data_IF_297076860563
#
_entry.id   IF_297076860563
#
_cell.length_a   1.000
_cell.length_b   1.000
_cell.length_c   1.000
_cell.angle_alpha   90.00
_cell.angle_beta   90.00
_cell.angle_gamma   90.00
#
_symmetry.space_group_name_H-M   'P 1'
#
loop_
_entity.id
_entity.type
_entity.pdbx_description
1 polymer ?
#
# COMPACT_ATOMS: atom_id res chain seq x y z
N UNK A 1 -15.70 -19.33 18.41
CA UNK A 1 -14.18 -20.08 18.01
C UNK A 1 -13.66 -18.08 17.60
N UNK A 2 -12.40 -18.25 17.68
CA UNK A 2 -11.77 -16.94 17.46
C UNK A 2 -11.37 -17.42 16.47
N UNK A 3 -11.78 -16.23 15.13
CA UNK A 3 -10.67 -16.31 14.21
C UNK A 3 -9.73 -14.98 14.55
N UNK A 4 -8.80 -15.70 13.81
CA UNK A 4 -7.61 -14.98 13.62
C UNK A 4 -7.47 -14.03 12.90
N UNK A 5 -7.68 -12.78 12.87
CA UNK A 5 -7.80 -11.59 12.23
C UNK A 5 -5.44 -11.25 12.38
N UNK A 6 -5.25 -12.01 11.01
CA UNK A 6 -3.61 -11.48 10.43
C UNK A 6 -3.34 -9.80 10.16
N UNK A 7 -2.89 -9.43 11.97
CA UNK A 7 -2.91 -8.47 11.80
C UNK A 7 -1.38 -7.98 10.77
N UNK A 8 -1.56 -6.68 9.86
CA UNK A 8 -0.54 -6.12 9.40
C UNK A 8 1.12 -6.42 10.17
N UNK A 9 1.38 -7.54 10.34
CA UNK A 9 2.78 -8.22 10.62
C UNK A 9 3.87 -6.84 9.49
N UNK A 10 5.00 -6.23 9.71
CA UNK A 10 5.56 -5.94 9.29
C UNK A 10 7.02 -5.96 9.67
N UNK A 11 8.27 -6.22 8.90
CA UNK A 11 9.15 -5.87 9.01
C UNK A 11 9.42 -5.10 8.27
N UNK A 12 10.09 -3.61 8.39
CA UNK A 12 10.62 -2.70 7.33
C UNK A 12 11.89 -2.59 7.55
N UNK A 13 12.31 -2.79 6.27
CA UNK A 13 13.25 -2.56 5.14
C UNK A 13 13.47 -1.29 4.71
N UNK A 14 14.40 -0.16 5.34
CA UNK A 14 15.05 0.63 4.19
C UNK A 14 16.53 0.87 3.47
N UNK A 15 16.40 1.43 2.70
CA UNK A 15 17.76 1.44 2.03
C UNK A 15 17.82 2.97 1.33
N UNK A 16 19.54 3.29 1.95
CA UNK A 16 19.24 4.65 1.33
C UNK A 16 20.99 4.62 0.91
N UNK A 17 20.99 5.50 -0.65
CA UNK A 17 22.52 5.46 -1.09
C UNK A 17 22.86 6.90 -1.30
N UNK A 18 22.98 7.46 -0.11
CA UNK A 18 23.21 8.94 0.08
C UNK A 18 24.64 9.18 1.07
N UNK A 19 25.58 9.62 0.78
CA UNK A 19 26.33 9.48 2.52
C UNK A 19 26.00 10.91 2.90
N UNK A 20 25.61 11.63 2.13
CA UNK A 20 25.86 13.27 2.82
C UNK A 20 24.16 13.35 3.43
N UNK A 21 23.35 12.75 3.22
CA UNK A 21 21.59 12.73 3.96
C UNK A 21 21.79 12.00 5.20
N UNK A 22 22.90 10.90 5.99
CA UNK A 22 22.59 10.15 6.81
C UNK A 22 22.61 10.54 8.13
N UNK A 23 23.47 11.79 8.12
CA UNK A 23 23.58 12.71 9.70
C UNK A 23 22.44 13.21 9.95
N UNK A 24 20.91 13.26 8.83
CA UNK A 24 19.85 13.34 9.57
C UNK A 24 18.89 12.30 9.76
N UNK A 25 19.38 11.15 9.23
CA UNK A 25 18.34 10.05 9.61
C UNK A 25 18.45 9.13 10.79
N UNK A 26 18.97 9.55 11.58
CA UNK A 26 19.31 9.13 13.10
C UNK A 26 18.23 8.60 13.94
N UNK A 27 16.94 8.78 13.67
CA UNK A 27 16.04 7.97 14.13
C UNK A 27 14.36 8.10 13.38
N UNK A 28 14.13 7.27 12.31
CA UNK A 28 13.10 7.12 11.98
C UNK A 28 13.04 5.47 12.25
N UNK A 29 12.22 4.79 13.35
CA UNK A 29 11.77 3.95 13.74
C UNK A 29 10.25 3.68 13.73
N UNK A 30 9.43 3.28 12.93
CA UNK A 30 7.75 2.99 13.13
C UNK A 30 8.01 2.26 13.63
N UNK A 31 7.67 2.20 14.60
CA UNK A 31 6.85 1.09 15.47
C UNK A 31 5.47 0.67 14.89
N UNK A 32 4.94 -0.93 15.01
CA UNK A 32 3.62 -1.09 15.19
C UNK A 32 3.75 -2.14 16.30
N UNK A 33 2.77 -2.27 16.96
CA UNK A 33 2.52 -3.15 18.11
C UNK A 33 3.06 -4.18 17.71
N UNK A 34 4.38 -5.33 17.98
CA UNK A 34 4.51 -6.60 17.78
C UNK A 34 5.91 -6.62 16.90
N UNK A 35 6.09 -5.77 15.80
CA UNK A 35 6.92 -6.23 14.98
C UNK A 35 8.25 -5.49 14.71
N UNK A 36 9.65 -6.55 14.76
CA UNK A 36 11.06 -5.81 14.51
C UNK A 36 11.16 -5.25 13.54
N UNK A 37 12.16 -4.12 13.44
CA UNK A 37 12.03 -3.62 11.99
C UNK A 37 13.87 -3.48 12.46
N UNK A 38 14.08 -3.92 10.66
CA UNK A 38 15.82 -4.30 10.72
C UNK A 38 16.11 -3.07 9.38
N UNK A 39 17.18 -2.25 9.76
CA UNK A 39 17.50 -1.62 8.96
C UNK A 39 18.74 -2.37 7.96
N UNK A 40 18.64 -1.71 6.44
CA UNK A 40 19.52 -2.41 5.66
C UNK A 40 21.12 -1.90 6.17
N UNK A 41 21.85 -2.73 6.23
CA UNK A 41 23.43 -1.87 6.33
C UNK A 41 23.50 -1.11 4.80
N UNK A 42 24.44 0.40 5.46
CA UNK A 42 24.75 0.88 4.14
C UNK A 42 25.65 0.18 2.97
N UNK A 43 26.98 -0.78 3.63
CA UNK A 43 27.43 -1.59 2.43
C UNK A 43 26.93 -3.04 2.72
N UNK A 44 25.85 -2.81 2.83
CA UNK A 44 24.65 -4.27 2.56
C UNK A 44 24.69 -4.53 1.19
N UNK A 45 24.97 -5.47 0.45
CA UNK A 45 24.40 -5.76 -0.96
C UNK A 45 23.16 -6.19 -1.43
N UNK A 46 22.48 -4.56 -1.85
CA UNK A 46 20.77 -4.34 -2.03
C UNK A 46 20.30 -5.81 -2.28
N UNK A 47 20.95 -6.36 -3.42
CA UNK A 47 20.66 -7.44 -4.22
C UNK A 47 19.68 -8.60 -2.81
N UNK A 48 20.83 -8.90 -1.65
CA UNK A 48 20.62 -9.94 -0.93
C UNK A 48 18.94 -9.45 -0.29
N UNK A 49 18.23 -8.29 -0.48
CA UNK A 49 17.17 -8.31 0.12
C UNK A 49 15.92 -7.78 -0.61
N UNK A 50 16.33 -8.14 -1.97
CA UNK A 50 15.22 -8.20 -3.30
C UNK A 50 14.18 -8.92 -3.02
N UNK A 51 12.67 -8.44 -3.25
CA UNK A 51 11.92 -9.26 -2.94
C UNK A 51 11.66 -10.81 -3.55
N UNK A 52 12.09 -11.22 -4.97
CA UNK A 52 12.33 -12.16 -5.04
C UNK A 52 12.85 -13.28 -4.18
N UNK A 53 14.04 -12.52 -4.12
CA UNK A 53 14.95 -13.46 -2.68
C UNK A 53 14.47 -13.90 -1.39
N UNK A 54 13.78 -13.03 -0.41
CA UNK A 54 12.96 -13.41 0.47
C UNK A 54 11.92 -13.99 0.29
N UNK A 55 12.05 -15.67 1.10
CA UNK A 55 10.71 -16.43 0.75
C UNK A 55 10.49 -16.62 2.24
N UNK A 56 9.38 -16.74 2.24
CA UNK A 56 8.01 -16.73 3.61
C UNK A 56 8.84 -18.39 4.39
N UNK A 57 9.98 -18.58 4.48
CA UNK A 57 10.08 -19.41 5.49
C UNK A 57 10.18 -19.46 6.65
N UNK A 58 9.16 -19.46 7.77
CA UNK A 58 9.36 -19.28 8.58
C UNK A 58 9.23 -18.32 9.83
N UNK A 59 8.73 -17.03 9.11
CA UNK A 59 8.13 -15.89 10.22
C UNK A 59 9.37 -14.58 9.15
N UNK A 60 9.51 -14.74 7.80
CA UNK A 60 10.29 -14.57 7.03
C UNK A 60 9.96 -12.54 6.97
N UNK A 61 10.93 -11.54 6.60
CA UNK A 61 10.24 -10.36 6.17
C UNK A 61 9.23 -10.56 5.48
N UNK A 62 7.88 -9.81 5.97
CA UNK A 62 6.71 -9.59 4.58
C UNK A 62 6.57 -8.40 4.30
N UNK A 63 7.44 -7.30 4.47
CA UNK A 63 7.40 -6.14 3.59
C UNK A 63 8.86 -5.45 3.35
N UNK A 64 9.30 -4.93 2.44
CA UNK A 64 10.35 -4.35 2.15
C UNK A 64 9.96 -2.97 1.65
N UNK A 65 10.58 -1.70 2.68
CA UNK A 65 9.77 -0.43 2.48
C UNK A 65 11.23 0.44 1.91
N UNK A 66 11.19 1.29 1.47
CA UNK A 66 11.83 2.93 0.76
C UNK A 66 10.88 3.89 0.78
N UNK A 67 11.78 4.99 1.83
CA UNK A 67 11.66 6.18 2.12
C UNK A 67 12.47 7.37 1.32
N UNK A 68 11.75 8.57 1.18
CA UNK A 68 11.97 9.58 0.50
C UNK A 68 12.76 10.48 1.38
N UNK A 69 13.50 11.73 1.19
CA UNK A 69 14.23 12.56 2.24
C UNK A 69 13.16 13.25 2.66
N UNK A 70 12.38 13.44 2.42
CA UNK A 70 10.72 14.51 2.93
C UNK A 70 9.87 13.34 3.75
N UNK A 71 10.34 12.11 4.07
CA UNK A 71 9.35 11.26 4.50
C UNK A 71 8.61 11.69 5.85
N UNK A 72 7.98 11.31 6.44
CA UNK A 72 7.53 11.69 7.84
C UNK A 72 6.19 10.60 8.06
N UNK A 73 6.41 9.56 8.90
CA UNK A 73 5.60 9.01 9.41
C UNK A 73 3.81 8.91 9.64
N UNK A 74 4.05 10.44 10.03
CA UNK A 74 2.96 11.05 10.74
C UNK A 74 2.14 11.37 9.39
N UNK A 75 2.26 11.50 8.37
CA UNK A 75 1.42 11.34 6.89
C UNK A 75 0.78 10.25 6.82
N UNK A 76 1.06 9.28 6.84
CA UNK A 76 0.82 8.02 6.57
C UNK A 76 0.31 6.98 7.81
N UNK A 77 -0.56 7.74 9.02
CA UNK A 77 -1.12 7.24 10.22
C UNK A 77 -2.45 8.11 10.80
N UNK A 78 -3.43 7.53 10.81
CA UNK A 78 -4.21 8.04 11.90
C UNK A 78 -3.76 8.60 13.01
N UNK A 79 -3.98 9.77 13.34
CA UNK A 79 -3.46 10.89 14.75
C UNK A 79 -3.70 9.04 15.96
N UNK A 80 -4.56 8.54 15.97
CA UNK A 80 -5.56 7.37 16.99
C UNK A 80 -5.78 6.54 16.18
N UNK A 81 -5.04 5.37 15.80
CA UNK A 81 -5.51 4.30 15.49
C UNK A 81 -6.65 3.15 15.89
N UNK A 82 -6.22 3.43 17.16
CA UNK A 82 -6.94 2.50 18.17
C UNK A 82 -8.16 2.43 18.35
N UNK A 83 -8.80 3.98 18.65
CA UNK A 83 -9.67 4.42 18.83
C UNK A 83 -10.35 4.38 17.34
N UNK A 84 -9.67 4.89 16.38
CA UNK A 84 -10.22 4.70 15.11
C UNK A 84 -10.49 3.12 14.52
N UNK A 85 -9.71 2.20 15.40
CA UNK A 85 -10.57 0.68 15.03
C UNK A 85 -11.98 0.30 15.84
N UNK A 86 -11.53 0.69 17.19
CA UNK A 86 -12.98 0.34 18.08
C UNK A 86 -13.93 1.25 17.15
N UNK A 87 -13.96 2.65 16.91
CA UNK A 87 -15.10 2.88 16.29
C UNK A 87 -16.02 2.59 15.40
N UNK A 88 -14.73 1.73 14.38
CA UNK A 88 -15.04 1.49 13.34
C UNK A 88 -16.16 -0.05 13.52
N UNK A 89 -15.53 -0.67 14.49
CA UNK A 89 -15.98 -2.00 15.02
C UNK A 89 -17.57 -1.35 15.87
N UNK A 90 -17.72 -0.24 15.84
CA UNK A 90 -19.07 -0.33 16.64
C UNK A 90 -19.86 0.27 15.50
N UNK A 91 -19.12 1.31 14.59
CA UNK A 91 -20.30 1.13 13.32
C UNK A 91 -20.54 -0.19 12.77
N UNK A 92 -19.89 -1.38 12.96
CA UNK A 92 -19.99 -2.54 12.01
C UNK A 92 -21.28 -3.45 12.99
N UNK A 93 -21.66 -3.00 14.24
CA UNK A 93 -22.12 -3.24 15.08
C UNK A 93 -23.63 -2.77 15.21
N UNK A 94 -23.52 -1.72 15.40
CA UNK A 94 -25.07 -0.32 15.20
C UNK A 94 -25.50 -0.14 13.85
N UNK A 95 -25.08 -0.14 12.52
CA UNK A 95 -25.19 0.49 11.26
C UNK A 95 -24.55 -0.23 10.16
N UNK A 96 -24.58 -1.50 10.06
CA UNK A 96 -23.79 -1.62 9.30
C UNK A 96 -24.32 -1.96 7.69
N UNK A 97 -25.71 -1.50 7.87
CA UNK A 97 -26.23 -1.33 6.58
C UNK A 97 -26.30 0.19 6.43
N UNK A 98 -25.45 1.16 6.86
CA UNK A 98 -25.97 2.50 6.95
C UNK A 98 -24.28 2.81 6.35
N UNK A 99 -23.37 1.84 6.30
CA UNK A 99 -21.75 2.33 5.71
C UNK A 99 -21.85 2.44 4.00
N UNK A 100 -21.23 4.08 3.88
CA UNK A 100 -21.37 4.21 3.08
C UNK A 100 -19.81 5.17 2.63
N UNK A 101 -19.75 5.28 1.53
CA UNK A 101 -18.34 6.56 1.43
C UNK A 101 -17.79 7.61 1.81
N UNK A 102 -19.09 8.23 2.31
CA UNK A 102 -19.45 9.49 3.37
C UNK A 102 -19.10 9.20 4.83
N UNK A 103 -19.47 7.97 5.04
CA UNK A 103 -19.07 7.49 6.46
C UNK A 103 -17.66 7.17 6.43
N UNK A 104 -16.73 6.44 5.67
CA UNK A 104 -15.15 6.90 5.18
C UNK A 104 -14.42 8.17 5.13
N UNK A 105 -15.11 8.83 4.70
CA UNK A 105 -15.02 9.95 4.41
C UNK A 105 -14.54 10.99 6.16
N UNK A 106 -15.81 10.78 6.39
CA UNK A 106 -15.86 11.36 8.01
C UNK A 106 -14.93 10.62 8.76
N UNK A 107 -14.87 9.08 9.00
CA UNK A 107 -13.52 8.53 9.48
C UNK A 107 -12.25 9.34 9.30
N UNK A 108 -11.97 9.69 7.70
CA UNK A 108 -10.73 9.36 7.82
C UNK A 108 -10.50 11.41 7.98
N UNK A 109 -11.69 12.03 7.98
CA UNK A 109 -11.33 13.77 8.26
C UNK A 109 -11.23 13.76 10.22
N UNK A 110 -11.79 12.68 10.97
CA UNK A 110 -11.89 12.44 12.28
C UNK A 110 -10.61 12.00 12.86
N UNK A 111 -10.20 11.28 11.98
CA UNK A 111 -8.87 10.97 12.61
C UNK A 111 -7.58 11.26 11.91
N UNK A 112 -7.70 12.07 11.06
CA UNK A 112 -6.63 12.58 9.90
C UNK A 112 -5.58 11.97 8.98
N UNK A 113 -6.64 11.17 8.83
CA UNK A 113 -6.40 9.49 8.02
C UNK A 113 -6.37 10.11 6.29
N UNK A 114 -5.59 11.11 5.70
CA UNK A 114 -5.80 11.24 4.12
C UNK A 114 -4.76 10.37 3.10
N UNK A 115 -3.91 9.89 3.67
CA UNK A 115 -2.98 8.96 2.66
C UNK A 115 -4.07 7.97 2.12
N UNK A 116 -3.52 7.45 0.63
CA UNK A 116 -3.62 5.91 0.43
C UNK A 116 -2.62 5.94 -0.58
N UNK A 117 -2.79 4.57 -1.20
CA UNK A 117 -1.74 3.72 -1.82
C UNK A 117 -2.47 3.10 -3.61
N UNK A 118 -1.47 3.60 -4.45
CA UNK A 118 -1.66 2.92 -6.08
C UNK A 118 -1.18 1.98 -5.14
N UNK A 119 -1.72 0.77 -5.64
CA UNK A 119 -1.31 -0.74 -5.47
C UNK A 119 -0.99 -1.49 -7.31
N UNK A 120 -0.03 -2.21 -7.04
CA UNK A 120 0.37 -3.06 -8.36
C UNK A 120 0.92 -4.09 -8.37
N UNK A 121 0.25 -5.26 -8.94
CA UNK A 121 0.52 -6.65 -8.89
C UNK A 121 1.53 -6.58 -10.10
N UNK A 122 2.98 -7.48 -9.38
CA UNK A 122 3.91 -8.03 -10.72
C UNK A 122 4.24 -9.33 -10.23
N UNK A 123 4.88 -9.72 -11.66
CA UNK A 123 5.06 -11.11 -11.30
C UNK A 123 6.53 -11.33 -10.73
N UNK A 124 6.60 -12.63 -9.93
CA UNK A 124 8.16 -12.98 -9.53
C UNK A 124 9.07 -12.62 -9.80
N UNK A 125 9.39 -12.90 -11.43
CA UNK A 125 10.44 -13.07 -12.42
C UNK A 125 10.82 -11.49 -12.87
N UNK A 126 9.73 -10.32 -12.59
CA UNK A 126 10.08 -8.94 -12.74
C UNK A 126 10.07 -7.88 -11.68
N UNK A 127 9.59 -8.54 -10.21
CA UNK A 127 9.33 -7.78 -9.24
C UNK A 127 10.40 -6.99 -8.88
N UNK A 128 11.69 -7.45 -8.78
CA UNK A 128 13.57 -6.99 -8.21
C UNK A 128 13.15 -5.47 -9.10
N UNK A 129 13.09 -6.30 -10.37
CA UNK A 129 12.98 -4.80 -11.55
C UNK A 129 12.36 -3.37 -11.47
N UNK A 130 11.08 -3.90 -10.88
CA UNK A 130 10.02 -2.85 -10.72
C UNK A 130 10.15 -2.08 -9.63
N UNK A 131 10.41 -2.88 -8.40
CA UNK A 131 10.86 -2.61 -7.18
C UNK A 131 12.14 -1.80 -7.34
N UNK A 132 12.91 -1.60 -7.82
CA UNK A 132 14.57 -0.94 -7.70
C UNK A 132 14.44 0.11 -9.09
N UNK A 133 12.98 0.39 -10.14
CA UNK A 133 12.74 1.43 -10.15
C UNK A 133 11.75 2.22 -9.50
N UNK A 134 10.80 1.66 -8.47
CA UNK A 134 10.19 2.24 -7.21
C UNK A 134 11.21 3.12 -6.14
N UNK A 135 11.97 2.40 -5.95
CA UNK A 135 12.77 2.02 -5.07
C UNK A 135 13.98 3.70 -5.05
N UNK A 136 14.12 3.78 -6.57
CA UNK A 136 14.96 4.90 -6.95
C UNK A 136 14.79 5.75 -7.30
N UNK A 137 13.23 5.94 -8.36
CA UNK A 137 12.47 7.20 -7.66
C UNK A 137 11.97 7.56 -6.43
N UNK A 138 11.56 6.99 -5.29
CA UNK A 138 11.34 7.36 -4.56
C UNK A 138 12.62 8.34 -3.38
N UNK A 139 13.30 7.60 -3.30
CA UNK A 139 14.81 7.55 -2.76
C UNK A 139 15.58 9.46 -3.33
N UNK A 140 15.42 9.04 -4.68
CA UNK A 140 16.01 10.29 -5.62
C UNK A 140 15.05 11.45 -6.09
N UNK A 141 14.01 11.47 -5.91
CA UNK A 141 12.38 12.44 -6.79
C UNK A 141 11.44 12.52 -6.22
N UNK A 142 11.28 11.45 -4.70
CA UNK A 142 9.68 11.59 -4.54
C UNK A 142 8.75 11.33 -5.59
N UNK A 143 9.15 10.75 -6.35
CA UNK A 143 8.14 10.53 -7.50
C UNK A 143 7.72 11.95 -8.03
N UNK A 144 8.56 12.63 -8.13
CA UNK A 144 8.28 14.53 -8.76
C UNK A 144 7.51 15.19 -7.33
N UNK A 145 7.49 14.70 -5.91
CA UNK A 145 7.06 15.19 -4.83
C UNK A 145 5.96 14.51 -4.54
N UNK A 146 5.34 13.77 -5.06
CA UNK A 146 3.99 13.10 -4.98
C UNK A 146 3.77 11.75 -3.86
N UNK A 147 5.15 11.39 -4.00
CA UNK A 147 5.10 10.36 -2.62
C UNK A 147 6.68 9.81 -2.42
N UNK A 148 6.41 9.89 -1.24
CA UNK A 148 7.79 9.49 -0.13
C UNK A 148 8.11 8.52 0.55
N UNK A 149 6.90 7.48 0.08
CA UNK A 149 6.96 6.15 0.69
C UNK A 149 6.67 5.20 -0.04
N UNK A 150 7.37 4.08 -0.26
CA UNK A 150 6.54 2.85 -1.06
C UNK A 150 7.22 2.02 -0.54
N UNK A 151 6.27 0.51 -0.22
CA UNK A 151 6.69 -0.75 -0.32
C UNK A 151 6.40 -2.18 -0.88
N UNK A 152 6.93 -2.80 -1.03
CA UNK A 152 6.81 -4.60 -2.06
C UNK A 152 6.21 -5.52 -0.78
N UNK A 153 5.27 -6.06 -1.37
CA UNK A 153 5.12 -7.34 -0.09
C UNK A 153 6.50 -8.67 -0.96
N UNK A 154 7.06 -9.28 -0.07
CA UNK A 154 7.88 -10.53 -0.29
C UNK A 154 6.70 -11.94 -0.09
N UNK A 155 5.60 -11.80 0.28
CA UNK A 155 4.62 -12.54 -0.15
C UNK A 155 3.90 -12.65 -1.97
N UNK A 156 3.96 -13.77 -1.88
CA UNK A 156 3.45 -14.24 -3.68
C UNK A 156 2.23 -14.77 -3.56
N UNK A 157 1.36 -13.58 -3.63
CA UNK A 157 0.14 -14.85 -3.69
C UNK A 157 -1.51 -13.95 -4.65
N UNK A 158 -1.68 -14.11 -6.41
CA UNK A 158 -0.21 -15.16 -6.98
C UNK A 158 1.06 -14.16 -7.21
N UNK A 159 0.80 -12.79 -7.15
CA UNK A 159 1.90 -11.94 -7.93
C UNK A 159 2.43 -11.10 -6.21
N UNK A 160 3.28 -10.48 -6.37
CA UNK A 160 3.66 -9.49 -5.22
C UNK A 160 3.10 -7.88 -5.35
N UNK A 161 2.74 -7.83 -4.55
CA UNK A 161 1.69 -6.66 -3.99
C UNK A 161 3.14 -5.31 -3.89
N UNK A 162 3.01 -4.23 -5.16
CA UNK A 162 3.72 -3.24 -4.71
C UNK A 162 3.26 -1.95 -4.59
N UNK A 163 2.84 -1.26 -3.59
CA UNK A 163 2.44 -0.17 -3.01
C UNK A 163 3.27 1.61 -2.91
N UNK A 164 2.75 2.49 -3.67
CA UNK A 164 3.52 3.57 -3.93
C UNK A 164 2.05 4.78 -2.92
N UNK A 165 2.80 5.25 -1.92
CA UNK A 165 1.86 5.76 -1.19
C UNK A 165 1.28 7.47 -1.58
N UNK A 166 0.55 8.31 -1.96
CA UNK A 166 -0.06 9.51 -1.56
C UNK A 166 0.31 10.34 -0.44
N UNK A 167 0.11 11.04 0.26
CA UNK A 167 0.09 11.81 1.52
C UNK A 167 -1.05 12.22 1.90
N UNK A 168 -1.86 12.54 0.50
CA UNK A 168 -3.55 12.96 0.40
C UNK A 168 -4.30 12.09 -0.40
N UNK A 169 -5.14 12.52 -0.19
CA UNK A 169 -6.49 11.69 -1.15
C UNK A 169 -7.10 12.82 -2.09
N UNK A 170 -6.20 14.37 -1.87
CA UNK A 170 -6.69 15.09 -3.11
C UNK A 170 -5.84 14.35 -4.62
N UNK A 171 -7.43 14.54 -5.50
CA UNK A 171 -7.82 14.39 -6.83
C UNK A 171 -6.49 14.08 -7.51
N UNK A 172 -5.73 15.23 -7.46
CA UNK A 172 -4.31 16.33 -7.78
C UNK A 172 -3.31 15.35 -7.50
N UNK A 173 -3.22 14.71 -6.43
CA UNK A 173 -1.98 13.92 -6.23
C UNK A 173 -2.05 12.79 -6.03
N UNK A 174 -3.14 12.40 -6.19
CA UNK A 174 -3.61 11.03 -7.34
C UNK A 174 -3.28 10.92 -8.44
N UNK A 175 -4.00 11.42 -9.38
CA UNK A 175 -3.00 12.02 -11.01
C UNK A 175 -1.98 12.11 -11.08
N UNK A 176 -1.02 12.77 -10.08
CA UNK A 176 0.10 13.89 -10.21
C UNK A 176 1.13 12.21 -10.03
N UNK A 177 0.62 11.16 -9.49
CA UNK A 177 1.72 9.99 -8.69
C UNK A 177 1.44 9.21 -9.59
N UNK A 178 0.05 9.03 -10.33
CA UNK A 178 -0.45 8.00 -11.39
C UNK A 178 0.80 8.20 -12.54
N UNK A 179 0.39 9.53 -13.08
CA UNK A 179 1.62 10.05 -14.08
C UNK A 179 3.11 10.03 -13.65
N UNK A 180 3.32 9.68 -12.74
CA UNK A 180 4.98 10.14 -12.21
C UNK A 180 5.45 8.00 -12.06
N UNK A 181 4.16 7.32 -11.86
CA UNK A 181 4.64 5.97 -11.99
C UNK A 181 4.93 6.04 -13.24
N UNK A 182 3.71 5.97 -14.54
CA UNK A 182 3.54 6.07 -15.86
C UNK A 182 5.21 6.29 -15.87
N UNK A 183 5.79 7.30 -15.96
CA UNK A 183 7.06 7.81 -16.51
C UNK A 183 8.18 7.20 -16.37
N UNK A 184 8.13 6.26 -15.41
CA UNK A 184 9.16 5.24 -14.83
C UNK A 184 9.48 4.06 -16.01
N UNK A 185 8.14 3.73 -16.62
CA UNK A 185 7.94 2.78 -17.23
C UNK A 185 6.85 1.92 -16.99
N UNK A 186 6.10 1.66 -15.94
CA UNK A 186 5.19 1.33 -15.42
C UNK A 186 4.09 1.41 -15.94
N UNK A 187 3.75 0.25 -16.93
CA UNK A 187 2.39 0.13 -17.51
C UNK A 187 1.37 -0.74 -17.41
N UNK A 188 1.55 -1.07 -15.80
CA UNK A 188 0.63 -2.36 -15.25
C UNK A 188 -0.99 -1.44 -14.81
N UNK A 189 -1.79 -2.56 -14.89
CA UNK A 189 -3.23 -2.03 -14.08
C UNK A 189 -2.59 -1.42 -12.41
N UNK A 190 -3.45 -0.53 -12.39
CA UNK A 190 -2.93 0.06 -10.93
C UNK A 190 -4.11 0.45 -10.13
N UNK A 191 -4.17 0.20 -8.76
CA UNK A 191 -5.59 0.32 -7.87
C UNK A 191 -4.81 1.09 -6.49
N UNK A 192 -5.91 2.44 -6.68
CA UNK A 192 -5.56 3.01 -5.79
C UNK A 192 -6.83 2.32 -4.41
N UNK A 193 -6.34 2.48 -3.58
CA UNK A 193 -6.80 2.13 -2.54
C UNK A 193 -6.46 3.36 -0.75
N UNK A 194 -7.68 4.23 -0.38
CA UNK A 194 -7.28 4.93 1.06
C UNK A 194 -6.91 4.43 2.34
N UNK A 195 -6.09 4.78 2.81
CA UNK A 195 -5.17 4.18 3.97
C UNK A 195 -6.65 4.19 5.16
N UNK A 196 -7.94 4.93 4.87
CA UNK A 196 -8.69 4.76 6.05
C UNK A 196 -9.33 2.89 5.83
N UNK A 197 -9.75 2.76 4.60
CA UNK A 197 -9.95 1.33 4.17
C UNK A 197 -8.64 0.38 5.23
N UNK A 198 -7.55 0.56 5.03
CA UNK A 198 -6.37 -0.23 5.73
C UNK A 198 -6.73 -0.34 6.93
N UNK A 199 -6.81 0.80 7.56
CA UNK A 199 -6.92 1.06 9.34
C UNK A 199 -8.37 0.72 9.66
N UNK A 200 -9.03 0.56 9.07
CA UNK A 200 -10.91 -0.01 9.23
C UNK A 200 -10.59 -2.01 8.98
N UNK A 201 -9.77 -1.75 8.30
CA UNK A 201 -9.40 -3.73 7.92
C UNK A 201 -10.48 -4.21 6.78
N UNK A 202 -10.84 -3.03 6.16
CA UNK A 202 -11.64 -3.38 4.86
C UNK A 202 -10.76 -3.31 3.64
N UNK A 203 -10.33 -4.93 3.56
CA UNK A 203 -9.64 -5.75 2.29
C UNK A 203 -10.80 -6.38 1.00
N UNK A 204 -9.94 -6.98 -0.04
CA UNK A 204 -10.72 -7.86 -0.62
C UNK A 204 -11.84 -8.96 0.22
N UNK A 205 -13.24 -8.94 -0.18
CA UNK A 205 -13.81 -10.04 0.51
C UNK A 205 -14.70 -9.53 2.07
N UNK A 206 -14.51 -8.23 2.49
CA UNK A 206 -14.71 -8.11 3.91
C UNK A 206 -16.18 -8.28 3.66
N UNK A 207 -16.68 -8.67 4.93
CA UNK A 207 -18.60 -8.78 5.22
C UNK A 207 -19.40 -7.86 5.03
N UNK A 208 -18.74 -6.29 4.89
CA UNK A 208 -19.27 -5.39 5.11
C UNK A 208 -19.45 -4.98 3.12
N UNK A 209 -19.01 -5.66 2.23
CA UNK A 209 -19.12 -5.90 1.05
C UNK A 209 -18.84 -4.78 0.09
N UNK A 210 -18.05 -3.51 0.56
CA UNK A 210 -17.25 -2.67 0.59
C UNK A 210 -16.56 -2.71 -0.32
N UNK A 211 -16.36 -2.15 -1.66
CA UNK A 211 -14.94 -2.18 -2.57
C UNK A 211 -14.15 -1.45 -2.01
N UNK A 212 -13.00 -1.83 -1.80
CA UNK A 212 -11.74 -0.55 -0.85
C UNK A 212 -10.82 -0.05 -2.05
N UNK A 213 -10.87 -0.05 -3.33
CA UNK A 213 -10.28 0.04 -4.46
C UNK A 213 -11.55 1.29 -4.70
N UNK A 214 -10.74 2.67 -4.69
CA UNK A 214 -11.91 3.65 -5.39
C UNK A 214 -11.46 4.22 -6.70
N UNK A 215 -10.07 3.84 -7.20
CA UNK A 215 -9.83 4.25 -8.99
C UNK A 215 -9.33 3.19 -9.17
N UNK A 216 -9.26 2.81 -10.68
CA UNK A 216 -8.66 2.28 -11.01
C UNK A 216 -7.61 2.74 -12.45
N UNK A 217 -6.26 2.65 -13.03
CA UNK A 217 -5.78 3.14 -13.86
C UNK A 217 -5.78 2.09 -14.58
N UNK A 218 -6.06 2.03 -15.74
CA UNK A 218 -5.30 1.49 -17.01
C UNK A 218 -4.31 2.05 -18.03
N UNK A 219 -3.26 1.39 -18.59
CA UNK A 219 -2.34 1.87 -19.31
C UNK A 219 -2.82 1.71 -20.85
N UNK A 220 -3.60 3.04 -21.42
CA UNK A 220 -3.35 3.21 -23.20
C UNK A 220 -2.15 2.64 -23.57
N UNK A 221 -2.15 1.82 -24.61
CA UNK A 221 -0.72 2.08 -25.36
C UNK A 221 -0.79 2.31 -26.60
N UNK A 222 -1.86 3.11 -27.18
CA UNK A 222 -1.39 4.33 -27.95
C UNK A 222 -1.33 5.72 -28.10
N UNK A 223 -2.21 5.98 -26.89
CA UNK A 223 -1.61 7.31 -26.06
C UNK A 223 -0.46 7.72 -25.22
N UNK A 224 -0.02 6.30 -25.22
CA UNK A 224 1.22 6.45 -23.96
C UNK A 224 0.84 6.76 -22.39
N UNK A 225 -0.46 6.42 -22.20
CA UNK A 225 -0.52 7.50 -20.78
C UNK A 225 -2.07 6.64 -19.93
N UNK A 226 -2.11 6.62 -18.87
CA UNK A 226 -2.86 5.98 -17.97
C UNK A 226 -4.38 6.49 -18.32
N UNK A 227 -5.40 5.89 -17.80
CA UNK A 227 -7.02 6.14 -17.63
C UNK A 227 -7.40 6.07 -16.28
N UNK A 228 -7.99 6.68 -15.42
CA UNK A 228 -8.09 7.12 -14.12
C UNK A 228 -9.59 7.06 -14.51
N UNK A 229 -10.30 5.82 -13.85
CA UNK A 229 -11.63 5.18 -13.51
C UNK A 229 -12.00 5.50 -12.17
N UNK A 230 -13.30 6.07 -11.72
CA UNK A 230 -13.78 5.82 -10.45
C UNK A 230 -14.43 4.27 -10.32
N UNK A 231 -13.81 3.70 -9.37
CA UNK A 231 -14.84 2.41 -9.14
C UNK A 231 -16.07 2.56 -8.97
N UNK A 232 -16.92 2.15 -9.34
CA UNK A 232 -18.55 2.61 -8.48
C UNK A 232 -18.67 1.38 -7.50
N UNK A 233 -18.78 2.04 -5.81
CA UNK A 233 -19.35 2.15 -5.16
C UNK A 233 -20.66 1.08 -5.17
N UNK A 234 -21.41 0.97 -5.65
CA UNK A 234 -22.53 0.25 -5.96
C UNK A 234 -22.56 -1.00 -7.24
N UNK A 235 -21.28 -0.90 -7.73
CA UNK A 235 -21.64 -1.88 -8.83
C UNK A 235 -21.41 -3.08 -7.68
N UNK A 236 -22.48 -3.43 -7.48
CA UNK A 236 -22.78 -5.18 -7.63
C UNK A 236 -22.27 -5.32 -8.78
N UNK A 237 -20.81 -6.03 -8.71
CA UNK A 237 -20.44 -6.43 -10.06
C UNK A 237 -20.17 -8.02 -9.25
N UNK A 238 -21.09 -8.79 -9.56
CA UNK A 238 -20.91 -10.34 -9.79
C UNK A 238 -19.37 -10.72 -10.41
N UNK A 239 -18.83 -10.94 -10.03
CA UNK A 239 -17.62 -12.38 -10.11
C UNK A 239 -18.38 -13.89 -9.09
N UNK A 240 -19.17 -14.19 -9.28
CA UNK A 240 -18.92 -15.96 -9.00
C UNK A 240 -17.79 -16.07 -9.72
N UNK A 241 -16.82 -16.73 -9.63
CA UNK A 241 -15.51 -17.48 -10.02
C UNK A 241 -16.30 -18.81 -9.44
N UNK A 242 -17.21 -19.37 -10.07
CA UNK A 242 -17.39 -20.62 -10.09
C UNK A 242 -17.03 -21.29 -10.80
N UNK A 243 -15.78 -21.52 -9.93
CA UNK A 243 -14.64 -22.71 -10.39
C UNK A 243 -15.08 -23.87 -9.21
N UNK A 244 -16.02 -25.07 -9.57
CA UNK A 244 -15.87 -26.36 -9.50
C UNK A 244 -15.43 -26.67 -8.20
N UNK A 245 -15.48 -27.30 -7.32
CA UNK A 245 -15.96 -28.68 -7.05
C UNK A 245 -14.71 -29.56 -6.82
N UNK A 246 -14.74 -29.83 -5.42
CA UNK A 246 -14.38 -31.63 -5.46
C UNK A 246 -12.75 -31.91 -5.73
N UNK A 247 -11.85 -31.77 -4.12
CA UNK A 247 -11.04 -32.85 -4.16
C UNK A 247 -11.30 -33.64 -2.58
N UNK A 248 -12.00 -34.53 -2.36
CA UNK A 248 -11.64 -35.44 -1.04
C UNK A 248 -9.97 -35.18 -0.43
#
# INVERSE_FOLDING_TARGET
MATVYEQDDAIILAVSSNEQKLQQLNSITLEVPGNQTVQIPENAAIEEYMPHRLKRCGNAVKWISTVGPSFNCKDYKPNDAHALKLHFEQLLETSRALLTLKTFEQLADQYEIHSGKWVLYVDDDQVDDVWRLVANEIQNNEFGGFSTYARVSTVKIPQHAICIYSKTSDTNEIEGLEKAIRKIGIKRVLYYKPDIYTFCGIHGNHDCRIRPIIFTSEYNKVEDKGSILPTNFNAMSFVRVDAVSNYE
#
